data_IF_177434452138
#
_entry.id   IF_177434452138
#
_cell.length_a   1.000
_cell.length_b   1.000
_cell.length_c   1.000
_cell.angle_alpha   90.00
_cell.angle_beta   90.00
_cell.angle_gamma   90.00
#
_symmetry.space_group_name_H-M   'P 1'
#
loop_
_entity.id
_entity.type
_entity.pdbx_description
1 polymer ?
#
# COMPACT_ATOMS: atom_id res chain seq x y z
N UNK A 1 -43.25 -2.97 25.68
CA UNK A 1 -42.44 -2.70 23.98
C UNK A 1 -41.34 -2.44 24.32
N UNK A 2 -40.17 -2.86 24.39
CA UNK A 2 -38.69 -2.47 25.25
C UNK A 2 -37.67 -1.71 23.97
N UNK A 3 -37.88 -0.93 23.68
CA UNK A 3 -36.83 -0.19 23.45
C UNK A 3 -35.04 -0.54 23.39
N UNK A 4 -34.89 -1.02 22.17
CA UNK A 4 -33.76 -1.72 22.33
C UNK A 4 -32.67 -0.17 21.91
N UNK A 5 -31.30 -0.34 22.74
CA UNK A 5 -30.47 0.25 22.97
C UNK A 5 -29.67 0.89 21.63
N UNK A 6 -30.13 1.92 20.88
CA UNK A 6 -29.18 2.31 19.86
C UNK A 6 -27.60 2.16 20.13
N UNK A 7 -27.03 1.54 19.39
CA UNK A 7 -25.86 1.25 18.85
C UNK A 7 -24.63 2.32 18.67
N UNK A 8 -24.66 3.31 19.91
CA UNK A 8 -23.65 3.90 19.72
C UNK A 8 -22.20 4.24 19.13
N UNK A 9 -21.84 2.74 18.80
CA UNK A 9 -20.80 2.90 18.39
C UNK A 9 -19.83 3.00 17.14
N UNK A 10 -21.14 3.53 16.05
CA UNK A 10 -20.94 3.64 14.94
C UNK A 10 -20.68 5.46 15.04
N UNK A 11 -19.70 6.23 14.18
CA UNK A 11 -19.53 7.33 13.95
C UNK A 11 -20.43 8.20 12.75
N UNK A 12 -21.15 8.66 13.41
CA UNK A 12 -22.42 9.05 13.14
C UNK A 12 -22.20 10.61 11.62
N UNK A 13 -20.67 10.47 11.38
CA UNK A 13 -20.10 11.38 10.45
C UNK A 13 -19.41 10.28 9.41
N UNK A 14 -19.56 10.02 8.11
CA UNK A 14 -18.93 9.45 7.01
C UNK A 14 -17.18 9.47 7.62
N UNK A 15 -16.62 8.67 7.58
CA UNK A 15 -15.32 8.75 7.64
C UNK A 15 -14.66 9.56 6.27
N UNK A 16 -14.39 11.08 6.40
CA UNK A 16 -13.86 11.77 5.33
C UNK A 16 -12.59 10.62 4.58
N UNK A 17 -12.95 10.63 3.68
CA UNK A 17 -11.93 9.79 2.65
C UNK A 17 -10.63 10.37 3.16
N UNK A 18 -9.33 9.93 3.17
CA UNK A 18 -7.85 10.36 3.22
C UNK A 18 -7.67 10.70 1.85
N UNK A 19 -7.75 12.29 1.81
CA UNK A 19 -6.99 12.83 0.28
C UNK A 19 -5.96 12.12 -0.06
N UNK A 20 -5.62 11.92 -1.35
CA UNK A 20 -4.27 11.45 -2.14
C UNK A 20 -3.51 12.43 -2.10
N UNK A 21 -2.45 12.76 -1.94
CA UNK A 21 -1.70 13.86 -1.63
C UNK A 21 -0.14 13.65 -2.18
N UNK A 22 0.57 14.80 -3.20
CA UNK A 22 1.82 14.57 -2.83
C UNK A 22 2.50 15.22 -1.87
N UNK A 23 3.84 15.04 -2.49
CA UNK A 23 4.95 14.73 -1.11
C UNK A 23 4.61 13.94 -0.16
N UNK A 24 4.51 12.67 -0.50
CA UNK A 24 3.80 11.57 0.79
C UNK A 24 5.03 10.64 -0.21
N UNK A 25 5.13 9.25 0.59
CA UNK A 25 5.67 8.11 0.12
C UNK A 25 4.91 7.08 0.68
N UNK A 26 3.68 6.71 -0.06
CA UNK A 26 2.46 6.00 -0.03
C UNK A 26 3.16 4.29 0.11
N UNK A 27 3.16 3.60 1.32
CA UNK A 27 3.54 2.20 1.20
C UNK A 27 2.20 1.65 1.13
N UNK A 28 2.43 1.02 0.31
CA UNK A 28 0.88 0.35 -0.79
C UNK A 28 1.01 -1.90 -0.56
N UNK A 29 0.37 -2.23 -0.14
CA UNK A 29 0.02 -3.79 0.08
C UNK A 29 -0.72 -4.02 -1.26
N UNK A 30 0.21 -4.69 -2.04
CA UNK A 30 -0.62 -5.38 -3.58
C UNK A 30 -1.37 -6.32 -3.61
N UNK A 31 -1.51 -6.87 -2.51
CA UNK A 31 -2.39 -7.97 -2.46
C UNK A 31 -1.65 -9.56 -2.68
N UNK A 32 -2.39 -10.70 -2.51
CA UNK A 32 -1.56 -11.98 -2.75
C UNK A 32 -1.37 -12.51 -3.96
N UNK A 33 -1.58 -11.50 -5.42
CA UNK A 33 -1.24 -12.07 -6.35
C UNK A 33 -2.31 -11.34 -7.43
N UNK A 34 -3.86 -11.77 -6.77
CA UNK A 34 -5.09 -11.13 -7.73
C UNK A 34 -5.17 -10.08 -7.04
N UNK A 35 -5.20 -9.37 -8.78
CA UNK A 35 -5.54 -7.88 -8.97
C UNK A 35 -6.86 -7.35 -8.24
N UNK A 36 -7.80 -8.40 -7.90
CA UNK A 36 -8.96 -7.79 -7.65
C UNK A 36 -8.98 -7.86 -5.99
N UNK A 37 -7.60 -8.37 -5.50
CA UNK A 37 -7.40 -8.69 -3.63
C UNK A 37 -6.87 -7.10 -3.30
N UNK A 38 -6.91 -6.57 -4.16
CA UNK A 38 -5.75 -4.97 -3.79
C UNK A 38 -6.95 -3.86 -3.05
N UNK A 39 -6.61 -3.37 -2.33
CA UNK A 39 -7.71 -2.55 -1.28
C UNK A 39 -7.73 -1.29 -2.67
N UNK A 40 -8.85 -0.55 -2.81
CA UNK A 40 -9.87 0.09 -2.84
C UNK A 40 -8.73 1.50 -3.26
N UNK A 41 -8.55 1.73 -1.57
CA UNK A 41 -7.16 3.07 -2.06
C UNK A 41 -5.95 2.96 -2.10
N UNK A 42 -5.12 1.43 -2.45
CA UNK A 42 -4.26 1.48 -2.85
C UNK A 42 -4.10 1.11 -4.76
N UNK A 43 -5.01 0.63 -4.65
CA UNK A 43 -5.53 0.87 -6.40
C UNK A 43 -5.69 2.51 -6.97
N UNK A 44 -6.61 3.53 -5.70
CA UNK A 44 -6.46 4.87 -6.63
C UNK A 44 -5.09 5.21 -6.02
N UNK A 45 -4.31 5.41 -5.50
CA UNK A 45 -3.12 5.49 -5.67
C UNK A 45 -2.42 5.08 -6.64
N UNK A 46 -2.09 4.13 -6.63
CA UNK A 46 -1.72 3.54 -8.01
C UNK A 46 -1.86 3.77 -9.37
N UNK A 47 -3.27 4.03 -9.54
CA UNK A 47 -3.22 4.74 -10.42
C UNK A 47 -2.91 6.62 -10.95
N UNK A 48 -2.78 7.29 -9.80
CA UNK A 48 -2.67 8.63 -9.41
C UNK A 48 -1.06 8.88 -9.69
N UNK A 49 -0.56 7.41 -9.17
CA UNK A 49 1.30 7.25 -9.40
C UNK A 49 2.04 8.64 -10.20
N UNK A 50 3.07 8.79 -9.93
CA UNK A 50 3.84 9.48 -11.19
C UNK A 50 5.54 8.44 -10.94
N UNK A 51 5.60 8.21 -9.87
CA UNK A 51 6.50 7.12 -9.83
C UNK A 51 5.90 5.91 -9.06
N UNK A 52 6.39 4.54 -9.47
CA UNK A 52 6.15 3.51 -8.78
C UNK A 52 7.73 2.61 -8.41
N UNK A 53 7.57 2.30 -7.36
CA UNK A 53 8.64 1.69 -7.28
C UNK A 53 8.17 0.37 -6.49
N UNK A 54 8.02 -0.94 -7.16
CA UNK A 54 7.71 -1.92 -6.58
C UNK A 54 8.63 -3.06 -6.14
N UNK A 55 8.28 -4.05 -5.28
CA UNK A 55 9.50 -4.91 -4.40
C UNK A 55 9.05 -6.57 -5.20
N UNK A 56 9.69 -6.41 -6.79
CA UNK A 56 10.25 -8.09 -7.06
C UNK A 56 8.81 -8.24 -7.83
N UNK A 57 9.12 -9.78 -8.47
CA UNK A 57 8.71 -10.09 -9.45
C UNK A 57 6.91 -10.75 -9.17
N UNK A 58 6.68 -10.52 -7.48
CA UNK A 58 5.04 -11.24 -7.17
C UNK A 58 4.34 -10.08 -6.54
N UNK A 59 4.74 -9.11 -7.35
CA UNK A 59 3.58 -7.74 -8.04
C UNK A 59 3.00 -8.01 -9.36
N UNK A 60 1.80 -8.32 -9.24
CA UNK A 60 1.29 -7.99 -10.37
C UNK A 60 1.42 -7.43 -11.35
N UNK A 61 2.27 -7.77 -12.75
CA UNK A 61 2.00 -7.07 -13.70
C UNK A 61 0.79 -6.18 -13.92
N UNK A 62 -0.20 -6.70 -13.92
CA UNK A 62 -1.90 -6.59 -14.20
C UNK A 62 -2.01 -5.25 -13.21
N UNK A 63 -1.01 -5.44 -12.38
CA UNK A 63 -1.67 -4.34 -10.94
C UNK A 63 -0.48 -2.85 -11.78
N UNK A 64 0.49 -3.14 -12.15
CA UNK A 64 1.43 -1.93 -12.28
C UNK A 64 0.62 -1.31 -13.73
N UNK A 65 0.09 -1.92 -14.50
CA UNK A 65 -0.65 -1.77 -15.91
C UNK A 65 -1.58 -0.65 -15.56
N UNK A 66 -1.99 -0.88 -14.47
CA UNK A 66 -3.20 0.24 -14.08
C UNK A 66 -2.62 1.42 -13.68
N UNK A 67 -1.30 2.26 -13.61
CA UNK A 67 -0.41 3.18 -13.90
C UNK A 67 -1.02 4.04 -14.83
N UNK A 68 -1.06 5.31 -14.23
CA UNK A 68 -1.33 5.82 -15.39
C UNK A 68 -0.39 6.14 -16.62
N UNK A 69 -1.08 6.79 -17.80
CA UNK A 69 0.00 7.32 -18.81
C UNK A 69 1.60 8.13 -18.22
N UNK A 70 2.32 7.57 -19.23
CA UNK A 70 3.71 8.56 -18.75
C UNK A 70 4.35 8.13 -17.36
N UNK A 71 3.64 7.27 -16.02
CA UNK A 71 3.94 6.74 -14.78
C UNK A 71 5.58 6.44 -15.14
N UNK A 72 6.54 6.12 -14.61
CA UNK A 72 7.74 6.03 -13.94
C UNK A 72 7.75 4.49 -13.07
N UNK A 73 7.80 3.35 -13.14
CA UNK A 73 7.93 1.95 -13.08
C UNK A 73 8.76 1.42 -12.71
N UNK A 74 9.30 1.16 -11.13
CA UNK A 74 10.75 0.24 -10.54
C UNK A 74 10.97 -0.59 -10.11
N UNK A 75 11.96 -1.83 -10.73
CA UNK A 75 11.58 -3.14 -9.99
C UNK A 75 12.91 -2.50 -8.78
N UNK A 76 12.58 -2.96 -7.85
CA UNK A 76 13.41 -2.17 -6.53
C UNK A 76 14.11 -4.43 -6.28
N UNK A 77 13.93 -5.39 -7.04
CA UNK A 77 14.66 -6.43 -6.67
C UNK A 77 16.08 -6.85 -6.62
N UNK A 78 17.05 -5.76 -7.42
CA UNK A 78 18.21 -5.48 -7.50
C UNK A 78 18.92 -4.24 -6.86
N UNK A 79 18.07 -3.42 -5.95
CA UNK A 79 18.14 -2.48 -5.85
C UNK A 79 18.70 -2.37 -4.39
N UNK A 80 19.73 -1.74 -3.65
CA UNK A 80 20.02 -1.67 -2.14
C UNK A 80 18.79 -0.77 -1.42
N UNK A 81 18.74 -0.92 0.23
CA UNK A 81 18.05 -0.09 0.76
C UNK A 81 18.23 1.17 0.20
N UNK A 82 19.90 2.37 0.28
CA UNK A 82 20.01 3.45 -0.28
C UNK A 82 19.45 3.66 -1.36
N UNK A 83 19.51 2.99 -2.56
CA UNK A 83 19.47 3.53 -3.77
C UNK A 83 17.62 3.34 -4.05
N UNK A 84 17.22 2.13 -3.23
CA UNK A 84 15.54 2.30 -2.82
C UNK A 84 15.01 3.68 -2.48
N UNK A 85 15.71 3.93 -1.60
CA UNK A 85 15.84 5.37 -0.51
C UNK A 85 15.93 6.18 -1.51
N UNK A 86 16.70 6.46 -1.75
CA UNK A 86 17.29 7.77 -3.41
C UNK A 86 16.30 7.74 -4.37
N UNK A 87 15.53 6.65 -4.81
CA UNK A 87 14.41 6.95 -5.91
C UNK A 87 12.93 7.61 -5.19
N UNK A 88 12.80 7.58 -3.98
CA UNK A 88 11.94 7.61 -3.17
C UNK A 88 11.70 9.14 -2.81
N UNK A 89 12.77 9.54 -2.09
CA UNK A 89 13.62 11.23 -1.94
C UNK A 89 13.42 11.86 -3.35
N UNK A 90 14.00 11.44 -4.68
CA UNK A 90 13.86 12.08 -5.66
C UNK A 90 12.73 12.36 -6.00
N UNK A 91 11.47 11.51 -5.98
CA UNK A 91 10.46 11.29 -6.62
C UNK A 91 9.62 12.77 -5.77
N UNK A 92 9.86 12.82 -4.39
CA UNK A 92 9.13 13.48 -3.57
C UNK A 92 9.62 14.62 -3.98
N UNK A 93 10.92 15.00 -3.87
CA UNK A 93 11.34 16.59 -4.64
C UNK A 93 11.13 17.02 -5.65
N UNK A 94 10.81 16.30 -6.05
CA UNK A 94 9.84 16.51 -7.70
C UNK A 94 8.60 16.73 -7.55
N UNK A 95 8.38 16.83 -6.46
CA UNK A 95 6.84 17.02 -6.74
C UNK A 95 5.71 15.72 -7.02
N UNK A 96 6.84 14.69 -6.91
CA UNK A 96 5.72 13.68 -7.78
C UNK A 96 4.58 12.49 -6.78
N UNK A 97 3.92 11.86 -7.23
CA UNK A 97 3.16 10.85 -6.17
C UNK A 97 3.81 9.92 -6.15
N UNK A 98 3.97 9.30 -5.04
CA UNK A 98 5.23 8.69 -4.99
C UNK A 98 4.59 7.45 -4.52
N UNK A 99 4.48 5.64 -5.06
CA UNK A 99 4.16 4.48 -4.57
C UNK A 99 5.58 3.85 -4.84
N UNK A 100 5.48 3.18 -3.34
CA UNK A 100 6.21 1.81 -2.62
C UNK A 100 5.56 0.87 -2.70
N UNK A 101 5.39 0.21 -3.66
CA UNK A 101 4.53 -1.07 -3.70
C UNK A 101 4.81 -2.21 -3.09
N UNK A 102 4.36 -3.43 -2.44
CA UNK A 102 4.94 -4.77 -1.54
C UNK A 102 3.70 -5.62 -1.96
N UNK A 103 4.41 -7.17 -1.89
CA UNK A 103 3.45 -7.99 -2.11
C UNK A 103 2.48 -8.18 -0.63
N UNK A 104 1.18 -8.57 -0.68
CA UNK A 104 0.34 -9.06 0.40
C UNK A 104 0.18 -7.47 0.96
N UNK A 105 0.80 -7.88 2.41
CA UNK A 105 0.25 -6.52 3.20
C UNK A 105 1.98 -5.66 3.62
N UNK A 106 2.53 -4.60 3.94
CA UNK A 106 3.56 -3.99 3.80
C UNK A 106 4.30 -4.38 5.42
N UNK A 107 3.06 -4.63 6.09
CA UNK A 107 3.91 -4.69 7.61
C UNK A 107 3.94 -6.29 8.04
N UNK A 108 3.77 -7.32 6.76
CA UNK A 108 4.29 -8.41 7.17
C UNK A 108 5.44 -9.11 5.88
N UNK A 109 6.73 -8.77 6.43
CA UNK A 109 7.70 -9.28 5.66
C UNK A 109 8.05 -8.33 4.85
N UNK A 110 7.81 -7.01 4.78
CA UNK A 110 7.97 -5.95 3.94
C UNK A 110 9.18 -5.20 3.67
N UNK A 111 9.48 -4.80 5.33
CA UNK A 111 11.10 -4.48 5.61
C UNK A 111 10.76 -2.96 5.64
N UNK A 112 9.44 -2.30 5.76
CA UNK A 112 9.30 -1.18 5.21
C UNK A 112 9.74 -0.06 6.84
N UNK A 113 9.78 -0.73 7.76
CA UNK A 113 10.25 -0.01 9.17
C UNK A 113 11.57 0.99 8.88
N UNK A 114 12.39 0.44 8.48
CA UNK A 114 13.86 0.89 7.61
C UNK A 114 13.71 2.10 7.04
N UNK A 115 13.13 1.72 5.95
CA UNK A 115 12.26 2.71 4.64
C UNK A 115 11.85 4.19 5.88
N UNK A 116 10.41 3.92 6.37
CA UNK A 116 10.12 5.28 6.65
C UNK A 116 10.91 5.73 7.63
N UNK A 117 12.12 5.03 8.79
CA UNK A 117 12.52 5.78 9.28
C UNK A 117 13.73 6.32 8.86
N UNK A 118 13.83 5.94 8.01
CA UNK A 118 14.93 7.55 6.77
C UNK A 118 14.03 8.34 5.92
N UNK A 119 13.29 7.82 5.25
CA UNK A 119 12.09 9.14 4.93
C UNK A 119 11.81 9.85 5.92
N UNK A 120 11.58 9.90 7.25
CA UNK A 120 11.28 10.49 8.92
C UNK A 120 11.97 11.05 9.11
N UNK A 121 13.70 10.93 9.13
CA UNK A 121 15.00 11.36 9.19
C UNK A 121 15.17 12.67 8.38
N UNK A 122 14.60 12.87 7.08
CA UNK A 122 14.37 13.70 6.21
C UNK A 122 13.18 14.65 6.35
N UNK A 123 12.63 14.64 7.36
CA UNK A 123 10.91 15.06 6.95
C UNK A 123 10.34 15.14 6.17
N UNK A 124 10.30 13.71 5.69
CA UNK A 124 9.44 13.09 4.40
C UNK A 124 8.30 12.36 5.07
N UNK A 125 6.88 12.79 4.88
CA UNK A 125 6.09 12.14 5.36
C UNK A 125 5.76 10.71 4.78
N UNK A 126 4.71 9.86 5.34
CA UNK A 126 4.39 8.77 4.93
C UNK A 126 3.41 8.03 5.72
N UNK A 127 2.71 7.08 4.44
CA UNK A 127 1.33 6.74 4.56
C UNK A 127 1.36 5.38 4.37
N UNK A 128 1.10 4.52 5.08
CA UNK A 128 0.88 3.01 4.84
C UNK A 128 -0.28 2.34 4.36
N UNK A 129 -0.52 1.90 3.72
CA UNK A 129 -1.90 1.13 2.72
C UNK A 129 -1.61 -0.19 2.77
N UNK A 130 -2.58 -0.69 3.79
CA UNK A 130 -2.87 -2.38 3.92
C UNK A 130 -2.99 -2.79 2.93
N UNK A 131 -2.89 -4.40 2.92
CA UNK A 131 -3.38 -4.90 2.13
C UNK A 131 -3.72 -6.58 2.47
N UNK A 132 -4.28 -7.20 1.50
CA UNK A 132 -4.83 -9.03 2.48
C UNK A 132 -3.53 -9.55 2.10
N UNK A 133 -2.98 -10.18 3.09
CA UNK A 133 -1.56 -10.88 3.15
C UNK A 133 -2.14 -12.22 2.38
N UNK A 134 -0.98 -12.77 2.40
CA UNK A 134 -1.32 -14.15 1.62
C UNK A 134 -1.72 -15.25 2.23
N UNK A 135 -1.51 -15.22 3.64
CA UNK A 135 -2.01 -16.16 4.96
C UNK A 135 -3.24 -16.14 4.44
N UNK A 136 -3.87 -14.99 5.01
CA UNK A 136 -5.29 -14.77 4.98
C UNK A 136 -6.16 -15.34 3.34
N UNK A 137 -5.68 -15.17 2.43
CA UNK A 137 -6.25 -15.26 0.99
C UNK A 137 -5.33 -16.41 0.61
N UNK A 138 -4.61 -17.43 1.57
CA UNK A 138 -4.27 -18.62 1.16
C UNK A 138 -5.74 -19.91 1.91
N UNK A 139 -5.72 -18.94 3.38
CA UNK A 139 -7.36 -19.42 4.58
C UNK A 139 -8.70 -19.87 3.43
N UNK A 140 -8.73 -18.27 2.79
CA UNK A 140 -9.90 -18.37 2.25
C UNK A 140 -10.16 -19.86 1.11
N UNK A 141 -8.76 -19.25 0.14
CA UNK A 141 -9.23 -20.27 -0.99
C UNK A 141 -9.01 -21.61 -0.65
N UNK A 142 -8.85 -22.11 0.30
CA UNK A 142 -8.83 -23.72 1.33
C UNK A 142 -10.40 -23.87 1.66
N UNK A 143 -11.29 -22.68 2.10
CA UNK A 143 -12.07 -22.91 3.04
C UNK A 143 -12.17 -22.97 4.58
N UNK A 144 -10.83 -22.59 5.11
CA UNK A 144 -10.14 -22.58 6.30
C UNK A 144 -9.99 -21.61 7.41
N UNK A 145 -9.98 -21.15 8.34
CA UNK A 145 -9.78 -20.18 9.74
C UNK A 145 -8.39 -20.90 10.04
N UNK A 146 -8.05 -19.94 10.76
CA UNK A 146 -7.21 -19.59 11.78
C UNK A 146 -7.30 -20.13 13.22
N UNK A 147 -8.43 -19.38 13.13
CA UNK A 147 -9.09 -19.55 14.92
C UNK A 147 -9.76 -20.66 14.36
N UNK A 148 -9.51 -21.55 15.80
CA UNK A 148 -10.26 -22.36 16.48
C UNK A 148 -11.49 -22.14 17.66
N UNK A 149 -12.71 -22.33 17.60
CA UNK A 149 -13.21 -22.32 18.41
C UNK A 149 -12.77 -23.10 20.03
#
# INVERSE_FOLDING_TARGET
MEEQPECDLLPKEDPKLKPIEKGIVYFIGAGPGDPELITVRGANIIKAADLIVYAGSLVPETLLAQAKEGARIHDSSSLSLEETHALLTEGVGKDLMVARVHTGDPALYGAIQEQIQLLQKEGIPCDVVPGVTSAFAAAAALGRQFTQP
#
